data_IF_283728201610
#
_entry.id   IF_283728201610
#
_cell.length_a   1.000
_cell.length_b   1.000
_cell.length_c   1.000
_cell.angle_alpha   90.00
_cell.angle_beta   90.00
_cell.angle_gamma   90.00
#
_symmetry.space_group_name_H-M   'P 1'
#
loop_
_entity.id
_entity.type
_entity.pdbx_description
1 polymer ?
#
# COMPACT_ATOMS: atom_id res chain seq x y z
N UNK A 1 7.22 -5.43 -11.94
CA UNK A 1 7.84 -4.65 -10.81
C UNK A 1 7.15 -4.90 -9.95
N UNK A 2 8.10 -4.46 -8.72
CA UNK A 2 7.67 -5.18 -7.38
C UNK A 2 8.14 -3.43 -6.29
N UNK A 3 7.15 -3.71 -5.42
CA UNK A 3 7.86 -2.01 -5.14
C UNK A 3 7.92 -3.13 -3.54
N UNK A 4 9.50 -2.25 -3.02
CA UNK A 4 10.09 -3.20 -1.79
C UNK A 4 10.92 -1.65 -1.04
N UNK A 5 10.69 -2.51 0.23
CA UNK A 5 11.43 -1.45 1.20
C UNK A 5 12.73 -2.60 1.29
N UNK A 6 13.78 -1.08 1.44
CA UNK A 6 15.13 -1.69 1.58
C UNK A 6 15.47 -0.82 3.23
N UNK A 7 15.96 -2.23 4.14
CA UNK A 7 16.16 -1.86 5.30
C UNK A 7 15.92 -3.02 6.62
N UNK A 8 15.19 -4.12 5.95
CA UNK A 8 15.08 -5.51 6.45
C UNK A 8 16.02 -6.55 5.98
N UNK A 9 16.23 -7.79 7.01
CA UNK A 9 16.96 -8.75 6.75
C UNK A 9 16.15 -9.70 5.82
N UNK A 10 14.96 -9.38 5.51
CA UNK A 10 14.42 -10.21 4.29
C UNK A 10 13.76 -8.65 3.74
N UNK A 11 13.82 -8.77 2.01
CA UNK A 11 13.13 -7.77 1.65
C UNK A 11 11.77 -7.81 1.19
N UNK A 12 10.91 -7.09 1.63
CA UNK A 12 9.44 -6.86 2.13
C UNK A 12 9.05 -6.47 1.00
N UNK A 13 7.92 -6.87 0.03
CA UNK A 13 7.10 -6.61 -1.26
C UNK A 13 5.74 -5.54 -0.64
N UNK A 14 5.50 -4.63 -1.05
CA UNK A 14 3.93 -4.02 -0.59
C UNK A 14 3.14 -3.68 -2.05
N UNK A 15 3.82 -4.40 -2.86
CA UNK A 15 2.94 -3.76 -4.04
C UNK A 15 3.37 -4.37 -5.64
N UNK A 16 3.09 -4.37 -6.61
CA UNK A 16 3.42 -5.32 -7.68
C UNK A 16 2.98 -4.57 -9.21
N UNK A 17 3.37 -4.66 -10.16
CA UNK A 17 2.92 -3.94 -11.72
C UNK A 17 3.20 -5.04 -12.63
N UNK A 18 2.10 -4.85 -13.51
CA UNK A 18 2.08 -5.68 -14.87
C UNK A 18 1.89 -5.14 -15.77
N UNK A 19 3.00 -4.85 -17.11
CA UNK A 19 2.99 -4.48 -17.98
C UNK A 19 2.53 -4.96 -18.97
N UNK A 20 1.77 -4.30 -20.15
CA UNK A 20 1.70 -5.06 -21.44
C UNK A 20 1.98 -3.88 -22.38
N UNK A 21 2.79 -4.19 -23.80
CA UNK A 21 2.66 -3.49 -24.74
C UNK A 21 1.60 -2.73 -25.53
N UNK A 22 0.59 -3.72 -25.80
CA UNK A 22 -0.17 -3.84 -26.69
C UNK A 22 -1.56 -4.12 -25.58
N UNK A 23 -2.92 -3.09 -25.67
CA UNK A 23 -4.28 -3.14 -25.28
C UNK A 23 -5.52 -3.61 -26.73
N UNK A 24 -5.77 -4.79 -27.06
CA UNK A 24 -6.90 -5.44 -27.61
C UNK A 24 -8.11 -5.51 -26.53
N UNK A 25 -8.28 -4.82 -25.97
CA UNK A 25 -9.70 -4.25 -24.85
C UNK A 25 -9.54 -5.72 -23.63
N UNK A 26 -10.81 -5.60 -23.20
CA UNK A 26 -10.93 -6.19 -22.12
C UNK A 26 -10.39 -7.79 -22.27
N UNK A 27 -10.93 -8.27 -22.84
CA UNK A 27 -11.72 -9.59 -23.30
C UNK A 27 -9.99 -10.44 -23.77
N UNK A 28 -8.87 -9.94 -24.65
CA UNK A 28 -7.69 -10.22 -24.70
C UNK A 28 -6.77 -11.16 -23.40
N UNK A 29 -7.02 -12.36 -23.62
CA UNK A 29 -6.76 -13.79 -23.00
C UNK A 29 -4.82 -13.20 -22.22
N UNK A 30 -4.35 -11.95 -23.05
CA UNK A 30 -2.76 -11.81 -22.18
C UNK A 30 -3.18 -10.80 -20.87
N UNK A 31 -4.26 -9.79 -21.56
CA UNK A 31 -4.37 -8.58 -19.78
C UNK A 31 -5.35 -9.48 -19.38
N UNK A 32 -6.21 -10.32 -19.74
CA UNK A 32 -7.18 -11.26 -18.46
C UNK A 32 -6.40 -11.89 -17.99
N UNK A 33 -5.12 -12.64 -18.00
CA UNK A 33 -4.27 -13.55 -17.69
C UNK A 33 -3.29 -13.09 -16.85
N UNK A 34 -2.85 -11.65 -17.14
CA UNK A 34 -1.35 -10.66 -16.29
C UNK A 34 -2.95 -10.24 -15.37
N UNK A 35 -4.24 -9.40 -15.16
CA UNK A 35 -4.83 -9.09 -14.16
C UNK A 35 -5.74 -9.55 -13.65
N UNK A 36 -6.37 -10.84 -14.23
CA UNK A 36 -6.68 -11.97 -13.07
C UNK A 36 -6.18 -13.28 -12.45
N UNK A 37 -5.10 -13.44 -12.82
CA UNK A 37 -4.20 -14.97 -12.33
C UNK A 37 -2.85 -14.62 -12.16
N UNK A 38 -2.17 -13.72 -12.72
CA UNK A 38 -0.53 -13.45 -12.51
C UNK A 38 -0.67 -12.59 -11.43
N UNK A 39 -1.34 -11.27 -11.56
CA UNK A 39 -0.78 -10.22 -10.48
C UNK A 39 -1.76 -10.80 -8.92
N UNK A 40 -2.82 -11.06 -8.99
CA UNK A 40 -3.65 -11.44 -7.98
C UNK A 40 -3.16 -12.55 -7.14
N UNK A 41 -2.14 -13.67 -7.85
CA UNK A 41 -1.22 -14.07 -6.93
C UNK A 41 -0.31 -13.84 -6.76
N UNK A 42 0.54 -13.01 -7.52
CA UNK A 42 1.32 -12.67 -6.95
C UNK A 42 1.59 -11.94 -5.38
N UNK A 43 -0.01 -11.03 -5.31
CA UNK A 43 -0.08 -10.09 -4.58
C UNK A 43 -0.46 -11.02 -2.80
N UNK A 44 -1.29 -12.03 -3.28
CA UNK A 44 -1.52 -12.99 -2.17
C UNK A 44 -0.59 -13.52 -1.16
N UNK A 45 1.16 -13.82 -2.37
CA UNK A 45 1.86 -14.19 -1.40
C UNK A 45 2.87 -13.36 -0.90
N UNK A 46 2.45 -11.97 -1.62
CA UNK A 46 3.22 -10.83 -0.78
C UNK A 46 2.37 -10.80 0.46
N UNK A 47 1.21 -10.49 0.25
CA UNK A 47 0.78 -10.59 2.01
C UNK A 47 0.50 -11.38 2.49
N UNK A 48 1.06 -12.83 2.72
CA UNK A 48 1.05 -13.69 3.21
C UNK A 48 2.33 -13.24 3.71
N UNK A 49 3.71 -12.80 3.14
CA UNK A 49 4.82 -12.52 3.68
C UNK A 49 4.60 -11.23 4.44
N UNK A 50 4.24 -10.15 4.62
CA UNK A 50 3.74 -9.65 5.29
C UNK A 50 2.97 -9.25 6.16
N UNK A 51 2.11 -10.24 6.66
CA UNK A 51 1.71 -10.91 8.17
C UNK A 51 2.41 -11.76 8.40
N UNK A 52 3.23 -12.86 7.84
CA UNK A 52 4.22 -13.10 8.75
C UNK A 52 5.15 -12.06 9.27
N UNK A 53 5.28 -11.20 8.60
CA UNK A 53 7.09 -10.29 8.98
C UNK A 53 5.67 -9.25 10.39
N UNK A 54 4.56 -9.90 10.70
CA UNK A 54 4.35 -8.89 11.54
C UNK A 54 3.14 -10.19 12.44
N UNK A 55 3.87 -11.15 12.93
CA UNK A 55 3.78 -12.53 13.88
C UNK A 55 2.29 -12.74 13.63
N UNK A 56 1.65 -12.35 12.69
CA UNK A 56 -0.04 -12.74 12.26
C UNK A 56 -0.85 -12.13 13.82
N UNK A 57 0.05 -10.60 13.81
CA UNK A 57 -0.54 -10.07 15.09
C UNK A 57 -2.49 -9.33 14.10
N UNK A 58 -3.41 -9.47 15.28
CA UNK A 58 -4.75 -9.53 14.75
C UNK A 58 -4.93 -7.71 14.01
N UNK A 59 -4.60 -6.54 14.82
CA UNK A 59 -4.41 -5.91 14.93
C UNK A 59 -4.11 -5.10 13.57
N UNK A 60 -2.91 -5.38 13.66
CA UNK A 60 -1.86 -4.87 12.17
C UNK A 60 -2.69 -5.62 10.33
N UNK A 61 -2.91 -7.33 11.11
CA UNK A 61 -3.57 -7.87 9.76
C UNK A 61 -4.57 -6.79 8.97
N UNK A 62 -5.26 -6.79 9.83
CA UNK A 62 -6.68 -5.92 9.72
C UNK A 62 -6.19 -4.82 8.63
N UNK A 63 -5.32 -4.24 8.81
CA UNK A 63 -4.69 -2.86 8.13
C UNK A 63 -3.61 -3.08 7.17
N UNK A 64 -3.48 -4.50 6.56
CA UNK A 64 -1.97 -4.54 5.77
C UNK A 64 -2.98 -4.61 4.41
N UNK A 65 -3.19 -3.94 3.61
CA UNK A 65 -3.03 -3.83 2.29
C UNK A 65 -1.92 -4.02 1.69
N UNK A 66 -1.99 -4.69 0.13
CA UNK A 66 -1.22 -4.83 -1.07
C UNK A 66 -2.04 -4.20 -2.64
N UNK A 67 -1.29 -3.39 -3.04
CA UNK A 67 -1.66 -2.53 -4.11
C UNK A 67 -0.79 -3.62 -5.68
N UNK A 68 -1.84 -3.68 -5.97
CA UNK A 68 -0.89 -4.29 -7.81
C UNK A 68 -2.06 -3.42 -8.82
N UNK A 69 -0.83 -2.93 -9.71
CA UNK A 69 -1.93 -2.52 -11.45
C UNK A 69 -0.88 -3.27 -12.19
N UNK A 70 -2.03 -3.06 -13.26
CA UNK A 70 -1.98 -3.81 -14.69
C UNK A 70 -2.00 -2.19 -15.85
N UNK A 71 -0.89 -2.00 -16.54
CA UNK A 71 -1.18 -0.99 -17.50
C UNK A 71 -0.71 -1.81 -18.89
N UNK A 72 -1.73 -1.52 -19.36
CA UNK A 72 -1.68 -2.44 -21.26
C UNK A 72 -1.75 -0.63 -21.98
N UNK A 73 -1.04 -0.39 -22.94
CA UNK A 73 -0.91 0.45 -23.34
C UNK A 73 -0.85 1.76 -22.74
N UNK A 74 -2.28 2.29 -22.78
CA UNK A 74 -2.95 4.06 -22.51
C UNK A 74 -3.45 3.69 -21.19
N UNK A 75 -4.01 2.20 -21.34
CA UNK A 75 -5.09 2.02 -20.13
C UNK A 75 -4.32 1.39 -19.08
N UNK A 76 -4.77 2.38 -17.58
CA UNK A 76 -4.67 1.34 -15.95
C UNK A 76 -5.43 0.79 -14.82
N UNK A 77 -5.17 -0.37 -14.43
CA UNK A 77 -5.81 -0.59 -13.59
C UNK A 77 -5.74 -0.94 -12.59
N UNK A 78 -6.25 -0.42 -11.35
CA UNK A 78 -5.63 -0.94 -10.20
C UNK A 78 -5.94 -1.64 -9.34
N UNK A 79 -5.33 -2.34 -8.39
CA UNK A 79 -5.76 -3.65 -7.42
C UNK A 79 -5.78 -3.21 -6.46
N UNK A 80 -6.17 -4.39 -5.31
CA UNK A 80 -6.16 -3.77 -4.16
C UNK A 80 -6.26 -5.02 -2.82
N UNK A 81 -5.23 -5.90 -2.14
CA UNK A 81 -5.64 -7.12 -1.74
C UNK A 81 -5.84 -6.69 -0.40
N UNK A 82 -6.28 -7.69 0.37
CA UNK A 82 -6.87 -6.95 1.61
C UNK A 82 -7.20 -8.19 2.33
N UNK A 83 -7.44 -8.51 3.71
CA UNK A 83 -7.67 -9.42 4.41
C UNK A 83 -8.98 -8.89 4.93
N UNK A 84 -9.75 -9.58 5.23
CA UNK A 84 -11.10 -8.98 5.86
C UNK A 84 -11.06 -10.15 7.32
N UNK A 85 -11.26 -9.58 8.61
CA UNK A 85 -11.02 -10.32 9.40
C UNK A 85 -10.89 -11.06 9.78
N UNK A 86 -9.61 -11.14 9.35
CA UNK A 86 -8.29 -12.19 9.21
C UNK A 86 -8.30 -13.63 8.66
N UNK A 87 -9.70 -13.81 7.91
CA UNK A 87 -9.81 -15.13 7.24
C UNK A 87 -10.07 -15.32 5.87
N UNK A 88 -10.30 -14.03 5.32
CA UNK A 88 -10.80 -14.30 3.85
C UNK A 88 -10.04 -12.85 3.11
N UNK A 89 -9.10 -13.14 2.15
CA UNK A 89 -8.97 -12.55 1.20
C UNK A 89 -9.28 -12.13 0.37
N UNK A 90 -9.56 -10.69 0.53
CA UNK A 90 -10.60 -9.47 -0.66
C UNK A 90 -9.85 -9.14 -1.42
N UNK A 91 -9.96 -9.55 -2.70
CA UNK A 91 -9.30 -7.95 -3.90
C UNK A 91 -10.65 -7.51 -4.35
N UNK A 92 -10.29 -5.96 -4.46
CA UNK A 92 -10.85 -5.05 -4.96
C UNK A 92 -9.95 -4.51 -5.99
N UNK A 93 -11.14 -4.20 -7.18
CA UNK A 93 -10.44 -3.63 -8.79
C UNK A 93 -11.43 -2.34 -8.89
N UNK A 94 -10.39 -1.02 -9.07
CA UNK A 94 -10.61 -0.13 -9.72
C UNK A 94 -11.53 -0.07 -11.32
N UNK A 95 -12.07 0.70 -11.57
CA UNK A 95 -12.70 1.14 -13.43
C UNK A 95 -11.12 1.27 -13.97
N UNK A 96 -11.11 1.31 -14.90
CA UNK A 96 -10.06 1.30 -15.86
C UNK A 96 -9.95 2.98 -15.72
N UNK A 97 -8.65 3.30 -16.07
CA UNK A 97 -8.23 4.61 -15.99
C UNK A 97 -7.80 4.77 -17.60
N UNK A 98 -7.54 5.62 -18.20
CA UNK A 98 -6.92 6.03 -19.79
C UNK A 98 -6.06 7.51 -19.55
N UNK A 99 -4.70 7.05 -19.82
CA UNK A 99 -3.65 8.56 -19.96
C UNK A 99 -4.29 8.86 -21.17
N UNK A 100 -4.61 10.22 -21.13
CA UNK A 100 -4.71 10.95 -22.21
C UNK A 100 -3.20 10.83 -23.16
N UNK A 101 -3.82 10.37 -24.57
CA UNK A 101 -2.42 10.53 -25.68
C UNK A 101 -2.32 11.85 -26.46
N UNK A 102 -3.07 12.91 -25.82
CA UNK A 102 -3.05 14.35 -26.18
C UNK A 102 -3.54 15.16 -25.35
N UNK A 103 -2.98 16.50 -25.24
CA UNK A 103 -3.06 17.68 -24.34
C UNK A 103 -5.24 18.00 -24.15
N UNK A 104 -5.95 17.45 -24.94
CA UNK A 104 -6.78 17.60 -25.27
C UNK A 104 -7.78 16.53 -24.43
N UNK A 105 -6.83 15.51 -23.90
CA UNK A 105 -7.31 14.12 -22.71
C UNK A 105 -7.02 14.58 -21.60
N UNK A 106 -6.27 15.33 -21.13
CA UNK A 106 -4.96 15.59 -19.85
C UNK A 106 -5.52 14.82 -18.93
N UNK A 107 -7.01 15.97 -18.79
CA UNK A 107 -8.36 15.16 -17.95
C UNK A 107 -7.85 14.04 -17.22
N UNK A 108 -8.17 13.13 -18.22
CA UNK A 108 -7.77 11.47 -17.84
C UNK A 108 -6.66 11.38 -17.39
N UNK A 109 -5.78 11.70 -17.79
CA UNK A 109 -4.12 11.65 -16.83
C UNK A 109 -4.60 11.91 -15.78
N UNK A 110 -4.99 12.85 -15.18
CA UNK A 110 -5.09 13.74 -14.09
C UNK A 110 -5.75 12.69 -12.90
N UNK A 111 -6.78 11.77 -13.58
CA UNK A 111 -7.50 10.50 -12.90
C UNK A 111 -6.38 9.39 -12.63
N UNK A 112 -5.51 9.22 -13.65
CA UNK A 112 -4.59 8.61 -13.60
C UNK A 112 -3.51 8.86 -11.97
N UNK A 113 -3.03 9.96 -12.04
CA UNK A 113 -2.28 10.71 -11.46
C UNK A 113 -2.99 10.62 -9.97
N UNK A 114 -4.30 11.29 -9.38
CA UNK A 114 -5.07 11.26 -8.61
C UNK A 114 -4.98 9.77 -7.70
N UNK A 115 -5.59 9.05 -8.68
CA UNK A 115 -5.43 7.37 -8.15
C UNK A 115 -3.96 6.31 -7.72
N UNK A 116 -2.78 7.30 -8.55
CA UNK A 116 -1.69 6.73 -8.42
C UNK A 116 -1.14 7.44 -7.04
N UNK A 117 -1.73 8.29 -6.64
CA UNK A 117 -0.93 9.16 -5.10
C UNK A 117 -1.92 8.27 -4.52
N UNK A 118 -3.05 7.94 -4.67
CA UNK A 118 -4.41 7.49 -3.70
C UNK A 118 -3.36 5.68 -3.25
N UNK A 119 -3.04 4.95 -4.21
CA UNK A 119 -2.30 3.98 -3.80
C UNK A 119 -0.85 4.02 -3.42
N UNK A 120 -0.04 4.67 -3.56
CA UNK A 120 1.15 5.65 -2.69
C UNK A 120 0.86 5.62 -1.46
N UNK A 121 0.01 6.16 -0.81
CA UNK A 121 -0.57 6.60 0.66
C UNK A 121 -0.83 5.44 0.98
N UNK A 122 -1.38 4.59 0.35
CA UNK A 122 -1.80 3.04 0.74
C UNK A 122 -0.43 1.92 1.25
N UNK A 123 0.49 2.24 0.27
CA UNK A 123 1.80 1.78 0.54
C UNK A 123 2.68 2.41 1.51
N UNK A 124 2.70 3.22 1.76
CA UNK A 124 3.21 4.18 2.93
C UNK A 124 2.68 3.30 4.00
N UNK A 125 1.22 3.44 4.47
CA UNK A 125 0.76 3.00 5.02
C UNK A 125 1.11 1.70 5.43
N UNK A 126 1.36 0.97 4.98
CA UNK A 126 1.13 -0.62 4.90
C UNK A 126 3.17 -0.92 5.69
N UNK A 127 4.06 -0.08 5.01
CA UNK A 127 5.05 -0.09 5.18
C UNK A 127 5.65 0.79 7.01
N UNK A 128 4.60 1.39 6.99
CA UNK A 128 4.82 2.17 8.47
C UNK A 128 4.08 1.16 9.34
N UNK A 129 3.02 0.47 9.17
CA UNK A 129 2.45 -0.47 10.10
C UNK A 129 3.66 -1.67 10.21
N UNK A 130 4.20 -2.40 9.41
CA UNK A 130 4.92 -3.01 9.02
C UNK A 130 6.42 -3.16 9.71
N UNK A 131 6.88 -1.74 9.62
CA UNK A 131 8.20 -1.33 10.01
C UNK A 131 8.49 -0.81 11.07
N UNK A 132 7.21 -0.12 11.82
CA UNK A 132 6.90 0.49 13.06
C UNK A 132 6.66 -0.37 14.10
N UNK A 133 7.38 -1.35 14.86
CA UNK A 133 7.15 -2.02 16.29
C UNK A 133 8.90 -2.28 16.13
N UNK A 134 9.51 -1.31 16.85
CA UNK A 134 9.96 -1.04 18.77
C UNK A 134 10.19 0.71 18.86
N UNK A 135 9.25 1.24 19.29
CA UNK A 135 9.79 2.10 20.48
C UNK A 135 8.45 2.49 21.63
N UNK A 136 8.48 1.05 22.28
CA UNK A 136 7.88 2.00 23.62
C UNK A 136 8.63 2.65 24.53
N UNK A 137 8.24 3.90 23.82
CA UNK A 137 8.98 4.89 25.02
C UNK A 137 7.68 4.57 26.21
N UNK A 138 8.42 4.06 27.23
CA UNK A 138 7.98 3.85 28.40
C UNK A 138 7.73 5.30 29.08
N UNK A 139 7.10 6.08 28.93
CA UNK A 139 6.58 7.44 30.41
C UNK A 139 7.40 7.06 31.16
N UNK A 140 8.07 7.06 31.94
CA UNK A 140 8.45 6.37 33.27
C UNK A 140 7.85 7.84 34.16
N UNK A 141 6.57 7.87 34.40
CA UNK A 141 5.85 8.35 35.23
C UNK A 141 6.36 8.83 36.55
N UNK A 142 7.70 8.55 36.86
CA UNK A 142 8.38 8.87 37.66
C UNK A 142 9.74 9.82 38.22
N UNK A 143 9.33 10.77 36.95
CA UNK A 143 9.61 11.95 37.16
C UNK A 143 8.87 13.39 37.26
N UNK A 144 9.24 13.56 38.62
CA UNK A 144 7.95 14.50 39.10
C UNK A 144 8.36 15.84 38.23
N UNK A 145 6.99 16.49 37.89
CA UNK A 145 7.05 17.46 37.57
C UNK A 145 7.70 18.68 38.07
N UNK A 146 8.60 19.72 37.52
CA UNK A 146 9.25 21.08 37.80
C UNK A 146 8.00 21.54 38.28
N UNK A 147 7.75 21.37 40.03
CA UNK A 147 7.16 22.81 40.58
C UNK A 147 7.91 23.84 39.81
N UNK A 148 6.54 25.00 39.99
CA UNK A 148 7.15 26.35 39.32
C UNK A 148 7.56 26.97 41.39
N UNK A 149 8.88 26.87 41.34
CA UNK A 149 9.62 27.35 42.31
C UNK A 149 9.50 28.66 42.43
N UNK A 150 8.49 29.04 43.51
CA UNK A 150 7.92 30.92 44.44
C UNK A 150 9.34 32.03 43.51
N UNK A 151 8.46 32.52 42.67
CA UNK A 151 9.25 33.92 42.58
C UNK A 151 9.08 34.83 43.80
N UNK A 152 10.78 34.58 44.63
CA UNK A 152 10.36 35.31 46.04
C UNK A 152 9.99 36.69 46.24
N UNK A 153 9.13 36.55 47.30
CA UNK A 153 9.32 38.05 48.11
C UNK A 153 9.95 38.78 48.05
N UNK A 154 10.16 39.68 48.43
CA UNK A 154 11.02 41.14 49.20
C UNK A 154 12.18 41.36 49.90
N UNK A 155 12.82 41.94 49.81
CA UNK A 155 12.13 43.21 50.11
C UNK A 155 12.54 44.60 49.48
#
# INVERSE_FOLDING_TARGET
MTIRSSGSVNVLEFGAAEAASFYNGRTNKKYMYESRVKLPKLLKDMLYYLNESVDWDADKRGRIEVIGFVQSALVIEFLTLYQSKGYICCLTRTKHFEIGDSIAKFSRTLEVIAMSLRMKLRVENCVRLVTKETFDIDFDHTIPSPTLIESMSTP
#
